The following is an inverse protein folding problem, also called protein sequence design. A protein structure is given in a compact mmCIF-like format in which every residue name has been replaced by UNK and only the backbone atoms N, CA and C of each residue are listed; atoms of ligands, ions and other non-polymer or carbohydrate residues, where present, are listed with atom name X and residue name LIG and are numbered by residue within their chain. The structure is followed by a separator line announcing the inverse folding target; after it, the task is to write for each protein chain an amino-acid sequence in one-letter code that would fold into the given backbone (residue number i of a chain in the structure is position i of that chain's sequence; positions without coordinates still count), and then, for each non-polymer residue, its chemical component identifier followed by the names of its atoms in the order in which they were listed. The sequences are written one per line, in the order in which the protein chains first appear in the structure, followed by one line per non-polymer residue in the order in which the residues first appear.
data_IF_489712921817
#
_entry.id   IF_489712921817
#
_cell.length_a   1.000
_cell.length_b   1.000
_cell.length_c   1.000
_cell.angle_alpha   90.00
_cell.angle_beta   90.00
_cell.angle_gamma   90.00
#
_symmetry.space_group_name_H-M   'P 1'
#
loop_
_entity.id
_entity.type
_entity.pdbx_description
1 polymer ?
#
# COMPACT_ATOMS: atom_id res chain seq x y z
N UNK A 1 10.46 -10.85 -24.12
CA UNK A 1 10.70 -10.71 -22.82
C UNK A 1 8.55 -11.28 -22.90
N UNK A 2 9.01 -12.22 -21.38
CA UNK A 2 7.50 -12.64 -20.93
C UNK A 2 6.92 -11.95 -20.86
N UNK A 3 5.73 -12.14 -19.88
CA UNK A 3 4.52 -11.42 -19.40
C UNK A 3 5.10 -10.69 -17.98
N UNK A 4 6.17 -11.31 -17.08
CA UNK A 4 6.77 -10.82 -15.87
C UNK A 4 7.55 -9.96 -16.22
N UNK A 5 8.58 -10.13 -17.24
CA UNK A 5 9.43 -9.47 -17.52
C UNK A 5 8.60 -7.76 -17.73
N UNK A 6 7.74 -7.79 -18.04
CA UNK A 6 7.71 -6.40 -18.82
C UNK A 6 6.87 -5.72 -17.64
N UNK A 7 6.39 -6.83 -16.63
CA UNK A 7 5.79 -6.34 -15.55
C UNK A 7 6.84 -5.75 -14.57
N UNK A 8 8.03 -6.60 -14.49
CA UNK A 8 9.14 -5.61 -13.61
C UNK A 8 9.88 -4.62 -14.44
N UNK A 9 10.03 -4.49 -15.15
CA UNK A 9 10.63 -3.11 -16.13
C UNK A 9 9.24 -2.39 -15.81
N UNK A 10 8.14 -2.38 -16.01
CA UNK A 10 7.26 -1.65 -15.61
C UNK A 10 7.49 -0.58 -14.16
N UNK A 11 7.80 -1.78 -13.32
CA UNK A 11 7.79 -1.60 -11.99
C UNK A 11 9.11 -0.45 -11.97
N UNK A 12 10.25 -1.27 -12.58
CA UNK A 12 11.22 -0.45 -11.95
C UNK A 12 11.45 1.24 -12.64
N UNK A 13 10.55 1.27 -14.09
CA UNK A 13 9.94 2.85 -14.51
C UNK A 13 9.05 3.55 -13.58
N UNK A 14 8.61 2.51 -13.22
CA UNK A 14 7.66 3.86 -11.44
C UNK A 14 8.30 3.38 -10.43
N UNK A 15 8.89 3.12 -10.29
CA UNK A 15 10.23 2.97 -8.75
C UNK A 15 10.90 4.71 -9.63
N UNK A 16 12.11 4.47 -10.69
CA UNK A 16 12.74 5.19 -11.05
C UNK A 16 11.74 6.96 -11.19
N UNK A 17 10.87 6.71 -11.40
CA UNK A 17 10.05 8.31 -12.18
C UNK A 17 9.80 8.82 -10.38
N UNK A 18 9.39 8.18 -9.44
CA UNK A 18 9.12 8.52 -8.06
C UNK A 18 10.38 8.73 -7.49
N UNK A 19 11.49 7.83 -7.46
CA UNK A 19 12.70 7.98 -6.46
C UNK A 19 14.05 8.52 -6.98
N UNK A 20 13.85 9.03 -8.46
CA UNK A 20 15.42 9.43 -8.96
C UNK A 20 14.98 10.59 -10.05
N UNK A 21 13.81 11.12 -10.83
CA UNK A 21 12.79 11.31 -11.23
C UNK A 21 12.26 13.07 -10.53
N UNK A 22 11.25 12.57 -9.43
CA UNK A 22 10.66 13.31 -8.54
C UNK A 22 12.08 13.67 -6.73
N UNK A 23 12.63 12.47 -6.83
CA UNK A 23 13.08 11.92 -5.70
C UNK A 23 12.17 12.54 -4.13
N UNK A 24 12.88 13.17 -3.36
CA UNK A 24 11.93 13.37 -1.93
C UNK A 24 10.71 13.90 -2.14
N UNK A 25 9.42 13.16 -1.95
CA UNK A 25 8.42 13.57 -1.64
C UNK A 25 7.61 14.29 -0.17
N UNK A 26 8.01 14.72 -0.12
CA UNK A 26 7.70 15.54 1.32
C UNK A 26 6.96 16.52 1.20
N UNK A 27 5.71 16.71 2.65
CA UNK A 27 5.39 18.40 2.79
C UNK A 27 6.18 19.28 2.36
N UNK A 28 7.27 19.50 3.22
CA UNK A 28 8.32 20.35 2.92
C UNK A 28 8.45 21.00 1.42
N UNK A 29 8.59 20.20 0.55
CA UNK A 29 8.75 20.09 -0.80
C UNK A 29 7.79 20.13 -1.60
N UNK A 30 6.37 21.06 -1.48
CA UNK A 30 5.21 21.14 -2.10
C UNK A 30 5.31 20.58 -3.84
N UNK A 31 5.99 21.30 -4.44
CA UNK A 31 6.24 20.93 -5.92
C UNK A 31 6.42 19.70 -6.69
N UNK A 32 7.29 19.06 -5.51
CA UNK A 32 7.75 17.40 -5.46
C UNK A 32 6.53 16.66 -4.99
N UNK A 33 6.17 16.86 -4.21
CA UNK A 33 5.01 16.37 -3.59
C UNK A 33 3.47 16.27 -4.65
N UNK A 34 3.72 17.86 -5.16
CA UNK A 34 2.24 17.72 -6.51
C UNK A 34 3.02 16.87 -7.57
N UNK A 35 4.25 16.81 -8.08
CA UNK A 35 4.86 16.44 -8.98
C UNK A 35 4.17 14.68 -8.67
N UNK A 36 4.68 13.92 -7.38
CA UNK A 36 4.23 12.67 -7.45
C UNK A 36 2.88 12.65 -7.29
N UNK A 37 2.01 13.13 -7.21
CA UNK A 37 0.46 13.27 -6.93
C UNK A 37 0.13 13.13 -8.73
N UNK A 38 0.72 14.25 -9.40
CA UNK A 38 0.31 13.85 -10.70
C UNK A 38 0.59 12.91 -11.64
N UNK A 39 1.93 12.41 -11.21
CA UNK A 39 2.38 11.24 -11.99
C UNK A 39 1.09 10.31 -11.48
N UNK A 40 0.92 9.92 -10.56
CA UNK A 40 0.45 8.49 -9.88
C UNK A 40 -1.10 8.52 -10.54
N UNK A 41 -1.65 9.95 -10.58
CA UNK A 41 -2.61 10.34 -10.93
C UNK A 41 -2.74 10.27 -12.39
N UNK A 42 -1.91 10.27 -13.64
CA UNK A 42 -1.90 10.34 -14.98
C UNK A 42 -1.75 9.03 -14.93
N UNK A 43 -0.59 7.62 -14.34
CA UNK A 43 -0.50 7.04 -14.53
C UNK A 43 -1.87 6.11 -14.56
N UNK A 44 -2.92 6.10 -13.57
CA UNK A 44 -4.02 5.26 -13.14
C UNK A 44 -5.09 6.34 -14.38
N UNK A 45 -5.01 6.93 -14.65
CA UNK A 45 -6.07 7.33 -15.73
C UNK A 45 -5.79 7.35 -16.80
N UNK A 46 -4.43 6.49 -17.36
CA UNK A 46 -3.42 5.71 -18.72
C UNK A 46 -3.76 4.63 -18.67
N UNK A 47 -4.11 3.70 -17.28
CA UNK A 47 -4.59 2.71 -17.18
C UNK A 47 -5.85 2.49 -17.95
N UNK A 48 -6.83 3.86 -18.09
CA UNK A 48 -8.06 3.19 -17.96
C UNK A 48 -9.37 3.86 -16.78
N UNK A 49 -8.36 4.51 -15.61
CA UNK A 49 -9.08 4.74 -14.33
C UNK A 49 -10.08 5.57 -14.26
N UNK A 50 -11.29 6.03 -13.45
CA UNK A 50 -11.36 7.33 -13.26
C UNK A 50 -10.68 7.76 -11.76
N UNK A 51 -10.48 8.86 -11.98
CA UNK A 51 -9.42 9.43 -10.86
C UNK A 51 -9.95 10.39 -10.17
N UNK A 52 -10.65 10.24 -9.09
CA UNK A 52 -10.83 11.65 -8.14
C UNK A 52 -9.69 12.34 -7.03
N UNK A 53 -9.64 13.35 -6.93
CA UNK A 53 -8.51 13.80 -5.52
C UNK A 53 -9.50 14.22 -4.48
N UNK A 54 -9.14 13.87 -3.52
CA UNK A 54 -9.96 14.07 -2.47
C UNK A 54 -8.73 14.70 -1.58
N UNK A 55 -9.14 16.35 -2.24
CA UNK A 55 -8.15 17.49 -1.59
C UNK A 55 -8.44 18.25 -0.21
N UNK A 56 -7.26 18.76 0.57
CA UNK A 56 -7.82 19.50 1.98
C UNK A 56 -6.12 20.70 2.02
N UNK A 57 -6.65 21.34 2.62
CA UNK A 57 -5.41 21.81 3.00
C UNK A 57 -4.46 21.61 4.32
N UNK A 58 -3.07 21.83 4.25
CA UNK A 58 -2.26 21.40 4.96
C UNK A 58 -0.99 22.52 5.21
N UNK A 59 -0.90 23.33 6.10
CA UNK A 59 0.23 24.73 6.26
C UNK A 59 0.02 25.18 5.23
N UNK A 60 -1.19 25.47 4.51
CA UNK A 60 -0.99 26.70 3.62
C UNK A 60 -1.60 26.17 1.90
N UNK A 61 -0.93 24.78 2.02
CA UNK A 61 -0.72 24.34 0.46
C UNK A 61 -2.09 22.94 0.60
N UNK A 62 -2.48 23.00 -0.80
CA UNK A 62 -3.76 22.08 -1.33
C UNK A 62 -2.76 20.59 -1.57
N UNK A 63 -2.84 19.84 -0.60
CA UNK A 63 -2.82 18.44 -0.62
C UNK A 63 -3.78 17.24 -1.28
N UNK A 64 -3.77 16.20 -1.83
CA UNK A 64 -4.94 15.04 -2.25
C UNK A 64 -4.87 13.53 -2.02
N UNK A 65 -5.42 13.21 -1.09
CA UNK A 65 -5.72 11.58 -1.70
C UNK A 65 -5.77 11.00 -3.19
N UNK A 66 -5.28 10.35 -4.03
CA UNK A 66 -6.18 9.93 -5.32
C UNK A 66 -6.95 8.81 -4.75
N UNK A 67 -7.91 9.12 -5.70
CA UNK A 67 -9.16 7.38 -5.73
C UNK A 67 -9.53 7.20 -7.10
N UNK A 68 -9.07 5.98 -7.08
CA UNK A 68 -9.28 5.88 -8.64
C UNK A 68 -10.24 4.58 -8.24
N UNK A 69 -11.02 4.60 -9.92
CA UNK A 69 -12.34 3.56 -9.39
C UNK A 69 -12.57 2.86 -11.19
N UNK A 70 -12.92 1.57 -11.63
CA UNK A 70 -12.97 1.51 -12.46
C UNK A 70 -14.46 2.60 -13.34
N UNK A 71 -14.47 2.68 -14.63
CA UNK A 71 -15.60 3.48 -14.92
C UNK A 71 -17.08 3.32 -14.61
N UNK A 72 -17.62 4.29 -14.01
CA UNK A 72 -19.36 3.78 -13.67
C UNK A 72 -19.06 3.21 -12.23
N UNK A 73 -18.07 2.23 -11.91
CA UNK A 73 -18.11 1.90 -10.23
C UNK A 73 -18.02 2.90 -8.85
N UNK A 74 -18.39 3.71 -9.13
CA UNK A 74 -18.37 5.23 -8.56
C UNK A 74 -19.47 5.34 -7.10
N UNK A 75 -20.60 4.58 -8.01
CA UNK A 75 -21.83 4.48 -7.26
C UNK A 75 -21.81 3.19 -6.42
N UNK A 76 -21.05 2.68 -5.81
CA UNK A 76 -21.05 1.88 -4.93
C UNK A 76 -20.62 2.66 -3.35
N UNK A 77 -21.46 2.00 -2.53
CA UNK A 77 -21.25 3.29 -1.17
C UNK A 77 -20.42 2.05 0.11
N UNK A 78 -20.26 0.79 -0.42
CA UNK A 78 -19.16 -0.32 0.16
C UNK A 78 -18.45 -0.78 -0.91
N UNK A 79 -17.04 -1.01 -0.55
CA UNK A 79 -16.01 -1.23 -1.51
C UNK A 79 -15.14 -1.81 -0.66
N UNK A 80 -14.64 -2.92 -1.96
CA UNK A 80 -12.87 -3.26 -1.16
C UNK A 80 -12.37 -1.82 -1.48
N UNK A 81 -10.96 -1.80 -1.03
CA UNK A 81 -9.94 -0.42 -1.12
C UNK A 81 -8.62 -1.90 -1.47
N UNK A 82 -7.41 -1.00 -2.55
CA UNK A 82 -6.15 -1.37 -2.48
C UNK A 82 -5.60 0.26 -1.91
N UNK A 83 -4.62 0.38 -1.13
CA UNK A 83 -4.00 2.08 -0.95
C UNK A 83 -2.85 1.74 -0.72
N UNK A 84 -2.10 2.84 -0.83
CA UNK A 84 -0.44 2.87 -0.75
C UNK A 84 -0.01 4.39 -0.51
N UNK A 85 0.95 5.00 0.04
CA UNK A 85 1.29 6.35 0.13
C UNK A 85 2.36 6.93 -0.73
N UNK A 86 2.00 7.91 -1.03
CA UNK A 86 3.23 8.37 -2.24
C UNK A 86 4.23 9.97 -1.65
N UNK A 87 4.01 10.09 -0.28
CA UNK A 87 4.73 11.05 -0.11
C UNK A 87 5.71 10.13 1.20
N UNK A 88 6.89 10.86 1.26
CA UNK A 88 8.13 10.60 1.89
C UNK A 88 8.31 11.21 3.08
N UNK A 89 9.68 10.47 3.65
CA UNK A 89 9.98 10.65 4.99
C UNK A 89 10.99 12.25 4.33
N UNK A 90 11.69 13.45 5.12
CA UNK A 90 12.44 14.32 5.16
C UNK A 90 14.10 13.58 4.69
N UNK A 91 14.52 13.81 3.44
CA UNK A 91 15.88 13.26 3.31
C UNK A 91 15.53 12.36 2.18
N UNK A 92 14.82 11.61 2.20
CA UNK A 92 15.09 9.98 1.77
C UNK A 92 14.31 10.25 0.26
N UNK A 93 14.85 9.34 -0.92
CA UNK A 93 14.10 9.27 -2.35
C UNK A 93 12.60 8.30 -1.80
N UNK A 94 12.65 7.69 -0.50
CA UNK A 94 11.16 6.64 -0.26
C UNK A 94 11.51 5.51 -1.53
N UNK A 95 12.39 4.78 -1.94
CA UNK A 95 12.07 3.28 -2.94
C UNK A 95 11.41 2.74 -2.10
N UNK A 96 11.60 2.09 -1.39
CA UNK A 96 11.31 0.49 -0.34
C UNK A 96 9.99 1.21 0.01
N UNK A 97 10.16 2.92 0.61
CA UNK A 97 8.89 3.29 1.37
C UNK A 97 8.91 4.70 0.88
N UNK A 98 7.50 5.13 -0.12
CA UNK A 98 7.02 3.46 -0.47
C UNK A 98 6.87 3.93 -1.64
N UNK A 99 7.65 3.97 -2.52
CA UNK A 99 7.60 3.88 -4.12
C UNK A 99 7.84 2.71 -4.61
N UNK A 100 7.74 1.48 -3.76
CA UNK A 100 7.16 0.13 -4.26
C UNK A 100 6.01 -0.01 -4.20
N UNK A 101 5.31 0.39 -3.20
CA UNK A 101 3.79 -0.28 -3.15
C UNK A 101 3.08 0.69 -4.04
N UNK A 102 3.51 2.09 -4.19
CA UNK A 102 3.11 3.08 -5.10
C UNK A 102 3.37 2.04 -6.98
N UNK A 103 4.29 1.62 -7.00
CA UNK A 103 4.36 0.85 -8.63
C UNK A 103 3.95 -0.37 -8.35
N UNK A 104 3.59 -0.77 -7.34
CA UNK A 104 2.71 -2.22 -7.06
C UNK A 104 1.14 -1.82 -7.29
N UNK A 105 0.60 -0.42 -6.37
CA UNK A 105 -0.62 -0.28 -6.65
C UNK A 105 -1.33 0.55 -8.34
N UNK A 106 -0.65 1.28 -9.55
CA UNK A 106 -0.27 1.42 -10.50
C UNK A 106 -0.31 0.38 -11.24
N UNK A 107 0.04 -0.38 -11.29
CA UNK A 107 0.45 -1.58 -11.91
C UNK A 107 -0.74 -2.92 -11.40
N UNK A 108 -1.26 -2.97 -10.62
CA UNK A 108 -2.59 -3.48 -10.25
C UNK A 108 -3.59 -2.72 -10.84
N UNK A 109 -3.57 -1.71 -10.95
CA UNK A 109 -4.54 -0.89 -11.29
C UNK A 109 -4.55 -1.18 -13.07
N UNK A 110 -3.84 -0.98 -14.06
CA UNK A 110 -3.91 -0.96 -14.85
C UNK A 110 -4.18 -2.70 -15.37
N UNK A 111 -4.08 -3.92 -14.81
CA UNK A 111 -4.71 -4.95 -14.62
C UNK A 111 -5.83 -5.49 -13.97
N UNK A 112 -6.38 -4.57 -13.34
CA UNK A 112 -7.70 -4.21 -13.23
C UNK A 112 -8.76 -3.27 -14.09
N UNK A 113 -8.09 -2.68 -14.96
CA UNK A 113 -8.70 -1.90 -15.81
C UNK A 113 -8.91 -2.82 -16.97
N UNK A 114 -7.96 -3.72 -17.43
CA UNK A 114 -7.70 -4.89 -18.12
C UNK A 114 -9.01 -5.77 -18.03
N UNK A 115 -9.10 -6.07 -16.53
CA UNK A 115 -10.00 -7.19 -16.74
C UNK A 115 -10.09 -7.31 -15.07
N UNK A 116 -11.53 -6.24 -14.82
CA UNK A 116 -12.22 -6.21 -14.05
C UNK A 116 -12.75 -6.96 -12.95
N UNK A 117 -12.11 -6.88 -11.40
CA UNK A 117 -12.55 -8.31 -10.41
C UNK A 117 -14.19 -7.96 -10.65
N UNK A 118 -14.75 -9.56 -9.97
CA UNK A 118 -16.59 -9.25 -9.52
C UNK A 118 -16.66 -8.55 -8.47
N UNK A 119 -15.60 -7.57 -7.92
CA UNK A 119 -16.08 -6.66 -6.34
C UNK A 119 -16.19 -5.22 -6.86
N UNK A 120 -16.83 -4.44 -6.13
CA UNK A 120 -16.35 -2.74 -6.19
C UNK A 120 -15.32 -2.34 -5.57
N UNK A 121 -14.58 -2.12 -6.17
CA UNK A 121 -12.83 -1.57 -5.78
C UNK A 121 -12.73 -0.40 -6.06
N UNK A 122 -12.02 0.22 -5.30
CA UNK A 122 -10.83 1.77 -5.65
C UNK A 122 -9.62 1.57 -4.87
N UNK A 123 -8.61 1.94 -5.96
CA UNK A 123 -7.34 1.92 -5.89
C UNK A 123 -7.00 3.84 -4.72
N UNK A 124 -6.43 3.91 -3.77
CA UNK A 124 -6.48 4.76 -3.07
C UNK A 124 -4.74 5.30 -2.88
N UNK A 125 -3.77 6.03 -3.45
CA UNK A 125 -3.16 6.83 -3.16
C UNK A 125 -2.99 8.05 -2.03
N UNK A 126 -2.44 7.60 -1.20
CA UNK A 126 -2.59 8.63 0.22
C UNK A 126 -1.44 9.06 -0.16
N UNK A 127 -1.48 10.75 0.72
CA UNK A 127 -0.81 11.70 0.69
C UNK A 127 -0.40 11.74 2.17
N UNK A 128 0.69 12.43 2.79
CA UNK A 128 0.93 12.95 4.35
C UNK A 128 0.72 11.53 5.25
N UNK A 129 1.20 10.48 4.70
CA UNK A 129 1.32 9.25 5.66
C UNK A 129 2.52 9.51 6.74
N UNK A 130 3.86 10.59 6.46
CA UNK A 130 4.81 10.98 6.93
C UNK A 130 4.79 11.47 8.11
N UNK A 131 6.16 11.52 9.04
CA UNK A 131 6.23 12.86 9.85
C UNK A 131 6.24 14.14 9.18
N UNK A 132 5.93 15.29 9.32
CA UNK A 132 5.09 15.17 10.85
C UNK A 132 3.88 15.61 10.81
N UNK A 133 3.06 14.53 9.58
CA UNK A 133 1.82 14.61 9.29
C UNK A 133 0.95 13.50 10.09
N UNK A 134 1.96 12.47 9.81
CA UNK A 134 1.69 10.88 10.65
C UNK A 134 1.19 11.25 11.82
N UNK A 135 0.33 9.82 12.18
CA UNK A 135 -0.66 9.97 13.37
C UNK A 135 -1.17 11.52 13.78
N UNK A 136 -1.47 12.23 12.85
CA UNK A 136 -2.20 13.60 13.05
C UNK A 136 -3.69 13.95 12.49
N UNK A 137 -4.54 14.15 12.77
CA UNK A 137 -5.85 14.82 12.01
C UNK A 137 -5.21 14.98 10.78
N UNK A 138 -4.30 15.12 9.86
CA UNK A 138 -3.35 15.81 8.50
C UNK A 138 -3.36 14.59 7.92
N UNK A 139 -2.85 13.58 8.55
CA UNK A 139 -2.48 12.22 7.63
C UNK A 139 -3.71 11.45 6.36
N UNK A 140 -3.50 11.42 5.42
CA UNK A 140 -4.35 11.12 3.81
C UNK A 140 -5.49 9.98 4.59
N UNK A 141 -4.75 9.37 5.06
CA UNK A 141 -5.72 7.82 5.50
C UNK A 141 -7.10 8.09 6.76
N UNK A 142 -6.28 8.97 7.26
CA UNK A 142 -7.32 9.69 8.53
C UNK A 142 -8.10 11.09 8.12
N UNK A 143 -7.83 11.68 6.73
CA UNK A 143 -8.67 12.47 6.52
C UNK A 143 -9.87 11.25 5.51
N UNK A 144 -9.05 10.49 4.68
CA UNK A 144 -10.29 9.29 3.68
C UNK A 144 -11.32 9.03 4.62
N UNK A 145 -10.68 8.31 5.78
CA UNK A 145 -11.92 7.47 7.04
C UNK A 145 -12.83 8.45 7.38
N UNK A 146 -12.11 9.74 7.77
CA UNK A 146 -13.18 10.80 8.61
C UNK A 146 -14.66 10.66 6.99
N UNK A 147 -14.11 11.35 6.16
CA UNK A 147 -14.95 11.63 4.81
C UNK A 147 -15.80 10.33 4.75
N UNK A 148 -15.48 9.09 4.60
CA UNK A 148 -15.82 8.18 4.29
C UNK A 148 -16.75 7.87 5.56
N UNK A 149 -16.64 7.95 6.14
CA UNK A 149 -17.77 7.72 7.73
C UNK A 149 -18.79 8.97 7.25
N UNK A 150 -18.63 10.35 7.46
CA UNK A 150 -19.36 11.70 6.82
C UNK A 150 -20.20 11.01 5.93
N UNK A 151 -20.03 10.69 4.79
CA UNK A 151 -20.53 10.76 3.84
C UNK A 151 -21.55 8.97 3.95
N UNK A 152 -21.40 8.19 5.16
CA UNK A 152 -22.15 7.06 5.13
C UNK A 152 -21.65 5.90 4.67
N UNK A 153 -21.01 6.15 3.60
CA UNK A 153 -20.25 4.90 3.06
C UNK A 153 -19.49 4.06 4.10
N UNK A 154 -18.59 2.64 3.60
CA UNK A 154 -18.16 1.89 4.42
C UNK A 154 -17.11 1.32 3.44
N UNK A 155 -15.54 0.05 4.01
CA UNK A 155 -15.45 -0.20 3.34
C UNK A 155 -15.63 -1.89 3.71
N UNK A 156 -15.53 -2.93 2.61
CA UNK A 156 -15.44 -4.44 2.83
C UNK A 156 -14.95 -4.78 3.70
N UNK A 157 -13.37 -4.08 2.93
CA UNK A 157 -11.77 -4.49 3.29
C UNK A 157 -11.11 -3.61 2.93
N UNK A 158 -10.68 -2.78 3.78
CA UNK A 158 -8.46 -2.51 2.96
C UNK A 158 -7.58 -2.98 2.83
N UNK A 159 -7.24 -3.06 2.10
CA UNK A 159 -5.96 -3.41 2.10
C UNK A 159 -4.59 -2.42 1.53
N UNK A 160 -3.75 -2.38 2.64
CA UNK A 160 -3.14 -1.65 2.77
C UNK A 160 -1.56 -1.94 2.14
N UNK A 161 -1.16 -1.37 1.10
CA UNK A 161 0.39 -1.81 0.80
C UNK A 161 1.44 -1.20 1.94
N UNK A 162 2.09 -1.43 2.38
CA UNK A 162 3.48 -0.92 2.96
C UNK A 162 4.64 -1.14 2.61
N UNK A 163 5.89 -0.83 2.04
CA UNK A 163 6.88 -1.43 1.94
C UNK A 163 6.73 -3.08 1.29
N UNK A 164 6.99 -3.36 -0.10
CA UNK A 164 6.81 -4.33 -0.59
C UNK A 164 8.21 -4.70 -1.99
N UNK A 165 8.81 -4.12 -1.64
CA UNK A 165 10.34 -4.44 -2.24
C UNK A 165 11.68 -4.53 -1.82
N UNK A 166 11.50 -5.13 -0.71
CA UNK A 166 12.78 -5.33 -0.35
C UNK A 166 12.89 -6.72 0.42
N UNK A 167 14.04 -7.47 0.10
CA UNK A 167 14.19 -9.08 0.57
C UNK A 167 15.75 -8.95 0.55
N UNK A 168 15.59 -9.77 1.95
CA UNK A 168 17.45 -10.12 2.70
C UNK A 168 16.82 -11.24 2.67
N UNK A 169 18.63 -11.88 3.10
CA UNK A 169 19.17 -13.45 3.30
C UNK A 169 18.41 -13.40 5.15
N UNK A 170 18.51 -12.70 5.62
CA UNK A 170 17.98 -12.44 7.20
C UNK A 170 17.20 -11.26 7.62
N UNK A 171 16.39 -11.56 8.47
CA UNK A 171 15.70 -10.57 9.33
C UNK A 171 15.63 -10.12 10.99
N UNK A 172 15.79 -9.06 11.60
CA UNK A 172 15.89 -9.01 13.10
C UNK A 172 13.93 -8.81 13.61
N UNK A 173 13.18 -9.85 14.04
CA UNK A 173 12.49 -9.72 14.99
C UNK A 173 12.52 -8.82 15.88
N UNK A 174 11.64 -8.21 16.71
CA UNK A 174 11.21 -8.31 18.38
C UNK A 174 11.29 -9.75 18.90
N UNK A 175 11.56 -10.22 19.74
CA UNK A 175 12.01 -11.30 20.46
C UNK A 175 11.15 -12.51 20.65
N UNK A 176 9.49 -12.06 20.89
CA UNK A 176 8.50 -12.34 20.60
C UNK A 176 8.16 -12.75 19.56
N UNK A 177 8.43 -11.91 18.49
CA UNK A 177 8.06 -12.67 17.07
C UNK A 177 8.87 -13.82 16.61
N UNK A 178 10.05 -13.41 16.90
CA UNK A 178 11.04 -15.09 17.20
C UNK A 178 10.67 -16.44 17.67
N UNK A 179 9.84 -15.98 18.68
CA UNK A 179 9.38 -17.65 19.92
C UNK A 179 8.30 -18.02 19.15
N UNK A 180 7.35 -16.82 18.12
CA UNK A 180 5.96 -18.12 17.12
C UNK A 180 6.17 -18.37 16.36
N UNK A 181 7.94 -18.64 15.28
CA UNK A 181 8.63 -19.43 14.80
C UNK A 181 8.22 -18.25 12.95
N UNK A 182 8.21 -17.22 13.03
CA UNK A 182 8.32 -16.21 11.97
C UNK A 182 9.50 -16.59 11.37
N UNK A 183 9.87 -16.83 9.81
CA UNK A 183 10.92 -16.99 9.23
C UNK A 183 12.20 -16.23 9.20
N UNK A 184 13.65 -16.66 9.43
CA UNK A 184 14.78 -15.92 9.52
C UNK A 184 14.96 -14.98 8.36
N UNK A 185 14.79 -15.92 7.63
CA UNK A 185 14.39 -14.92 5.76
C UNK A 185 14.22 -14.24 5.66
N UNK A 186 14.31 -13.01 4.96
CA UNK A 186 13.28 -11.94 4.32
C UNK A 186 13.14 -11.83 3.38
N UNK A 187 12.31 -13.19 2.89
CA UNK A 187 11.84 -13.02 1.35
C UNK A 187 10.69 -13.34 1.61
N UNK A 188 9.41 -13.16 2.22
CA UNK A 188 8.24 -13.28 2.12
C UNK A 188 7.44 -12.18 2.39
N UNK A 189 6.26 -12.33 1.66
CA UNK A 189 5.10 -10.95 2.19
C UNK A 189 4.08 -11.55 3.69
N UNK A 190 4.36 -10.30 4.32
CA UNK A 190 3.41 -10.29 5.47
C UNK A 190 2.19 -9.72 5.41
N UNK A 191 0.95 -10.59 5.83
CA UNK A 191 -0.60 -9.96 6.32
C UNK A 191 -0.74 -9.54 7.25
N UNK A 192 -0.66 -8.51 7.83
CA UNK A 192 -0.99 -8.30 8.95
C UNK A 192 -2.27 -7.45 9.54
N UNK A 193 -3.32 -8.35 10.11
CA UNK A 193 -4.40 -7.54 10.60
C UNK A 193 -5.02 -7.30 12.29
N UNK A 194 -6.17 -6.89 12.87
CA UNK A 194 -6.41 -6.97 13.60
C UNK A 194 -7.60 -8.45 13.70
N UNK A 195 -8.42 -8.11 15.05
CA UNK A 195 -9.48 -9.16 14.77
C UNK A 195 -10.56 -9.17 14.10
N UNK A 196 -10.83 -8.02 13.52
CA UNK A 196 -11.70 -7.80 12.38
C UNK A 196 -11.58 -7.93 11.17
N UNK A 197 -10.23 -7.98 11.05
CA UNK A 197 -9.69 -8.52 9.75
C UNK A 197 -9.06 -9.60 9.10
N UNK A 198 -9.68 -10.91 10.16
CA UNK A 198 -8.85 -11.75 10.13
C UNK A 198 -9.50 -12.61 8.81
N UNK A 199 -11.04 -12.48 8.90
CA UNK A 199 -11.32 -12.75 7.24
C UNK A 199 -10.94 -12.73 6.20
N UNK A 200 -10.95 -11.27 6.00
CA UNK A 200 -10.05 -11.09 5.03
C UNK A 200 -8.45 -11.28 4.71
N UNK A 201 -7.77 -11.48 5.69
CA UNK A 201 -6.54 -11.38 5.68
C UNK A 201 -6.32 -13.50 5.27
N UNK A 202 -7.10 -13.91 5.80
CA UNK A 202 -7.39 -15.92 5.62
C UNK A 202 -7.95 -15.91 4.16
N UNK A 203 -8.72 -14.78 3.57
CA UNK A 203 -8.88 -14.87 2.25
C UNK A 203 -7.65 -14.90 1.57
N UNK A 204 -7.10 -13.46 1.58
CA UNK A 204 -6.18 -12.71 1.50
C UNK A 204 -4.74 -13.96 0.95
N UNK A 205 -4.31 -14.50 2.39
CA UNK A 205 -3.33 -15.34 2.29
C UNK A 205 -3.35 -16.66 1.61
N UNK A 206 -4.59 -16.83 1.79
CA UNK A 206 -4.97 -18.53 1.28
C UNK A 206 -4.70 -18.17 -0.50
N UNK A 207 -5.41 -16.75 -1.44
CA UNK A 207 -4.72 -16.43 -2.82
C UNK A 207 -3.46 -16.51 -2.72
N UNK A 208 -2.89 -15.99 -1.94
CA UNK A 208 -1.18 -15.56 -1.69
C UNK A 208 -0.62 -16.81 -1.49
N UNK A 209 -0.95 -17.84 -1.22
CA UNK A 209 -0.49 -19.66 -0.96
C UNK A 209 -0.43 -20.57 -2.51
N UNK A 210 -1.53 -19.52 -3.42
CA UNK A 210 -1.57 -20.35 -4.41
C UNK A 210 -0.50 -19.84 -5.48
N UNK A 211 0.46 -18.65 -5.45
CA UNK A 211 1.66 -18.30 -5.80
C UNK A 211 3.01 -18.61 -4.67
N UNK A 212 3.72 -20.28 -5.61
CA UNK A 212 4.37 -20.40 -5.13
C UNK A 212 6.20 -19.86 -4.87
N UNK A 213 6.08 -18.73 -5.37
CA UNK A 213 7.19 -17.90 -6.00
C UNK A 213 7.13 -16.54 -4.69
N UNK A 214 6.32 -16.25 -4.12
CA UNK A 214 5.23 -15.49 -2.93
C UNK A 214 5.36 -15.95 -1.59
N UNK A 215 6.58 -16.48 -0.62
CA UNK A 215 6.00 -16.59 0.35
C UNK A 215 5.12 -15.97 1.47
N UNK A 216 4.42 -15.97 2.20
CA UNK A 216 3.22 -15.68 2.99
C UNK A 216 3.04 -15.55 3.93
N UNK A 217 3.23 -14.71 5.06
CA UNK A 217 3.38 -14.56 5.92
C UNK A 217 1.93 -13.92 6.92
N UNK A 218 1.54 -14.72 8.03
CA UNK A 218 0.12 -13.61 8.65
C UNK A 218 0.31 -13.58 9.86
N UNK A 219 0.03 -12.31 10.43
CA UNK A 219 -0.24 -11.72 11.85
C UNK A 219 -1.01 -11.24 12.12
N UNK A 220 -2.19 -11.75 13.28
CA UNK A 220 -3.34 -10.85 13.64
C UNK A 220 -3.20 -10.65 14.57
N UNK A 221 -3.13 -9.41 15.18
CA UNK A 221 -2.97 -8.81 16.39
C UNK A 221 -4.20 -8.64 17.29
N UNK A 222 -4.16 -8.84 18.76
CA UNK A 222 -5.25 -8.18 19.65
C UNK A 222 -5.51 -6.54 19.88
N UNK A 223 -6.33 -6.53 20.62
CA UNK A 223 -6.44 -4.99 20.45
C UNK A 223 -5.79 -3.83 19.36
N UNK A 224 -6.07 -4.09 18.50
CA UNK A 224 -5.53 -3.13 17.40
C UNK A 224 -4.56 -3.03 17.69
N UNK A 225 -3.27 -3.74 17.65
CA UNK A 225 -1.90 -3.52 17.70
C UNK A 225 -1.58 -3.06 18.78
N UNK A 226 -2.32 -2.16 20.10
CA UNK A 226 -1.76 -1.34 21.16
C UNK A 226 -0.63 -1.98 21.96
N UNK A 227 -0.90 -4.23 21.81
CA UNK A 227 0.51 -4.07 22.28
C UNK A 227 1.55 -4.43 21.46
N UNK A 228 1.66 -4.06 20.40
CA UNK A 228 2.79 -4.42 19.51
C UNK A 228 2.85 -3.41 18.64
N UNK A 229 2.82 -1.78 18.93
CA UNK A 229 2.65 -0.65 18.50
C UNK A 229 3.00 -0.21 16.75
N UNK A 230 4.34 -1.67 16.50
CA UNK A 230 5.15 -1.80 14.74
C UNK A 230 4.18 -1.96 14.42
N UNK A 231 2.94 -2.86 14.60
CA UNK A 231 1.90 -3.47 13.49
C UNK A 231 0.86 -2.40 13.32
N UNK A 232 1.04 -0.71 14.00
CA UNK A 232 -0.22 0.30 13.36
C UNK A 232 0.72 1.49 13.01
N UNK A 233 2.31 1.13 12.13
CA UNK A 233 3.10 1.82 11.76
C UNK A 233 2.39 1.72 10.38
N UNK A 234 1.45 2.45 9.68
CA UNK A 234 0.54 2.34 8.17
C UNK A 234 -0.70 3.23 8.18
N UNK A 235 -1.62 3.32 6.82
CA UNK A 235 -2.26 3.62 6.77
C UNK A 235 -3.65 2.66 7.18
N UNK A 236 -3.04 1.96 7.46
CA UNK A 236 -4.43 0.44 8.10
C UNK A 236 -4.59 1.29 9.40
N UNK A 237 -4.10 1.78 10.29
CA UNK A 237 -4.69 2.16 11.41
C UNK A 237 -5.62 2.92 11.69
N UNK A 238 -5.85 3.74 11.23
CA UNK A 238 -7.12 5.18 10.83
C UNK A 238 -8.52 4.00 10.60
N UNK A 239 -7.90 3.14 9.47
CA UNK A 239 -9.35 2.29 9.50
C UNK A 239 -9.81 1.32 10.70
N UNK A 240 -8.75 0.71 11.37
CA UNK A 240 -9.17 0.11 12.79
C UNK A 240 -9.41 0.98 13.90
N UNK A 241 -9.23 2.12 13.94
CA UNK A 241 -10.06 3.02 14.66
C UNK A 241 -11.21 3.43 14.92
N UNK A 242 -11.19 3.42 13.36
CA UNK A 242 -12.77 3.62 12.98
C UNK A 242 -13.46 2.13 12.92
N UNK A 243 -12.93 1.18 13.37
CA UNK A 243 -13.17 -0.22 13.56
C UNK A 243 -13.68 -0.79 12.06
N UNK A 244 -13.45 -0.62 11.13
CA UNK A 244 -13.27 -1.06 9.94
C UNK A 244 -12.17 -1.72 9.69
N UNK A 245 -12.51 -3.25 8.66
CA UNK A 245 -11.81 -4.24 8.94
C UNK A 245 -10.60 -3.92 7.70
N UNK A 246 -9.24 -4.01 7.92
CA UNK A 246 -8.39 -3.32 7.49
C UNK A 246 -6.74 -4.07 7.43
N UNK A 247 -6.03 -4.56 6.66
CA UNK A 247 -4.22 -5.19 6.43
C UNK A 247 -3.78 -4.29 6.47
N UNK A 248 -2.47 -4.41 6.62
CA UNK A 248 -1.25 -4.10 6.26
C UNK A 248 -0.70 -5.51 5.50
N UNK A 249 -0.13 -5.09 3.78
CA UNK A 249 0.90 -5.88 2.95
C UNK A 249 1.99 -4.92 3.40
N UNK A 250 2.82 -6.08 3.71
CA UNK A 250 4.21 -5.74 3.99
C UNK A 250 5.31 -6.20 4.00
N UNK A 251 6.97 -5.53 3.14
CA UNK A 251 8.17 -7.16 3.14
C UNK A 251 8.27 -6.81 4.75
N UNK A 252 7.76 -5.90 5.66
CA UNK A 252 8.44 -5.98 7.02
C UNK A 252 9.89 -5.49 7.07
N UNK A 253 10.19 -4.13 6.40
CA UNK A 253 11.18 -4.03 5.74
C UNK A 253 11.78 -2.94 7.65
N UNK A 254 10.98 -2.69 8.53
CA UNK A 254 11.33 -2.31 9.62
C UNK A 254 12.20 -3.53 10.24
N UNK A 255 12.19 -4.70 10.08
CA UNK A 255 13.60 -5.75 10.74
C UNK A 255 13.98 -6.50 9.75
N UNK A 256 14.14 -5.53 8.44
CA UNK A 256 14.80 -6.21 7.51
C UNK A 256 15.77 -5.21 6.25
N UNK A 257 15.42 -4.35 6.49
CA UNK A 257 15.49 -3.13 5.54
C UNK A 257 16.65 -1.79 6.18
N UNK A 258 18.43 -2.42 6.40
CA UNK A 258 18.97 -1.41 6.85
C UNK A 258 19.06 0.20 5.97
N UNK A 259 18.18 0.08 5.30
CA UNK A 259 18.14 1.41 4.38
C UNK A 259 17.05 2.39 5.23
N UNK A 260 15.55 1.29 6.11
CA UNK A 260 14.61 2.60 6.50
C UNK A 260 14.81 3.61 6.58
N UNK A 261 14.27 4.75 6.12
CA UNK A 261 14.06 6.35 6.12
C UNK A 261 15.61 6.64 6.77
N UNK A 262 16.43 6.10 5.45
CA UNK A 262 17.90 6.70 4.94
C UNK A 262 17.46 6.84 3.91
N UNK A 263 19.07 7.84 3.23
CA UNK A 263 19.10 8.55 2.18
C UNK A 263 19.61 7.22 1.30
N UNK A 264 19.72 6.24 1.38
CA UNK A 264 19.80 5.32 0.58
C UNK A 264 18.88 4.01 0.77
N UNK A 265 17.74 4.45 1.10
CA UNK A 265 16.49 3.71 0.08
C UNK A 265 16.07 3.72 -1.05
N UNK A 266 17.22 3.14 -1.92
CA UNK A 266 16.95 3.46 -3.26
C UNK A 266 16.42 2.64 -4.03
N UNK A 267 16.24 2.46 -5.46
CA UNK A 267 15.77 1.99 -6.13
C UNK A 267 16.72 0.45 -6.40
N UNK A 268 17.74 0.64 -6.27
CA UNK A 268 18.59 -0.50 -6.82
C UNK A 268 18.80 -1.43 -5.44
N UNK A 269 17.89 -1.20 -4.17
CA UNK A 269 17.93 -2.33 -3.04
C UNK A 269 16.88 -2.92 -3.21
N UNK A 270 15.94 -2.65 -4.60
CA UNK A 270 14.41 -3.59 -4.39
C UNK A 270 14.69 -4.86 -5.43
N UNK A 271 14.25 -5.83 -5.22
CA UNK A 271 13.18 -7.21 -5.78
C UNK A 271 11.89 -6.85 -6.46
N UNK A 272 12.68 -6.62 -8.19
CA UNK A 272 11.46 -6.14 -8.75
C UNK A 272 10.85 -7.43 -9.26
N UNK A 273 11.51 -8.67 -8.74
CA UNK A 273 11.02 -10.08 -9.30
C UNK A 273 9.99 -10.02 -8.22
N UNK A 274 10.67 -10.21 -7.06
CA UNK A 274 9.63 -9.77 -5.69
C UNK A 274 8.42 -9.46 -5.54
N UNK A 275 8.13 -7.91 -6.08
CA UNK A 275 7.37 -7.25 -5.89
C UNK A 275 6.34 -7.64 -7.39
N UNK A 276 6.71 -8.17 -8.40
CA UNK A 276 6.08 -8.60 -9.74
C UNK A 276 5.00 -9.63 -9.02
N UNK A 277 5.81 -10.73 -8.26
CA UNK A 277 4.61 -11.16 -7.68
C UNK A 277 3.71 -11.02 -6.31
N UNK A 278 3.78 -9.44 -6.11
CA UNK A 278 3.22 -9.29 -5.24
C UNK A 278 1.64 -8.67 -5.87
N UNK A 279 2.37 -8.39 -7.27
CA UNK A 279 1.05 -8.12 -7.77
C UNK A 279 -0.08 -9.12 -8.22
N UNK A 280 0.71 -10.06 -8.90
CA UNK A 280 0.07 -11.36 -9.39
C UNK A 280 -0.82 -11.91 -8.37
N UNK A 281 -0.50 -11.90 -7.22
CA UNK A 281 -0.47 -12.62 -5.88
C UNK A 281 -2.05 -11.54 -5.17
N UNK A 282 -1.91 -10.22 -5.10
CA UNK A 282 -3.19 -8.86 -5.38
C UNK A 282 -4.24 -9.51 -6.14
N UNK A 283 -3.78 -9.54 -7.41
CA UNK A 283 -4.60 -9.95 -8.62
C UNK A 283 -5.50 -10.89 -7.98
N UNK A 284 -5.08 -11.69 -7.62
CA UNK A 284 -5.81 -13.77 -8.05
C UNK A 284 -6.26 -12.80 -6.24
N UNK A 285 -6.15 -12.33 -5.49
CA UNK A 285 -6.78 -12.16 -3.97
C UNK A 285 -7.74 -11.38 -4.37
N UNK A 286 -8.02 -10.52 -5.20
CA UNK A 286 -9.27 -9.63 -6.14
C UNK A 286 -10.44 -10.52 -5.86
N UNK A 287 -9.98 -10.97 -6.99
CA UNK A 287 -10.66 -12.16 -8.44
C UNK A 287 -11.53 -13.68 -6.77
N UNK A 288 -10.62 -13.92 -5.84
CA UNK A 288 -11.52 -14.69 -4.83
C UNK A 288 -12.00 -13.59 -3.46
N UNK A 289 -12.08 -12.57 -4.09
CA UNK A 289 -13.03 -11.59 -2.69
C UNK A 289 -14.37 -11.62 -2.93
N UNK A 290 -15.56 -12.02 -2.12
CA UNK A 290 -16.58 -11.89 -2.34
C UNK A 290 -17.66 -10.63 -2.74
N UNK A 291 -18.03 -10.70 -3.95
CA UNK A 291 -18.72 -9.32 -4.64
C UNK A 291 -19.42 -8.67 -3.65
N UNK A 292 -20.29 -9.42 -2.39
CA UNK A 292 -20.96 -8.91 -1.26
C UNK A 292 -22.20 -8.45 -1.98
N UNK A 293 -22.86 -8.85 -1.29
CA UNK A 293 -24.64 -8.62 -1.30
C UNK A 293 -24.51 -6.53 -1.37
#
# INVERSE_FOLDING_TARGET
MTGNEQLEDALKRHVAALTVDIGERTSFLPDKLARAREYVRDELANAGLEVTEQGYDYRGQRVANLIAALPGASMAKKYYLVGAHYDTVPGTPGADDNASAVAVLIELGRRVALAPPPIPLRLVAFTLEEPPAFNTRFQGSRVFVRQLKRDGGGVKGAIILEMVGFTAAEQDYPLVLHWIGYPKEGNFIGIVGNRRSRRLGRTLAKSFGDNPRLPVETLFVPFNGLILPATRLSDHAPFWDAGLPALMVTDTAFFRNPFYHTALDRMETLDFAFMAEVVASLRSALDALPPGE
#
